data_IF_803284277679
#
_entry.id   IF_803284277679
#
_cell.length_a   1.000
_cell.length_b   1.000
_cell.length_c   1.000
_cell.angle_alpha   90.00
_cell.angle_beta   90.00
_cell.angle_gamma   90.00
#
_symmetry.space_group_name_H-M   'P 1'
#
loop_
_entity.id
_entity.type
_entity.pdbx_description
1 polymer ?
#
# COMPACT_ATOMS: atom_id res chain seq x y z
N UNK A 1 39.28 21.97 -1.22
CA UNK A 1 40.76 21.41 -1.96
C UNK A 1 39.75 20.44 -2.65
N UNK A 2 40.31 20.55 -4.20
CA UNK A 2 39.53 19.56 -5.02
C UNK A 2 40.43 18.50 -4.81
N UNK A 3 39.73 17.44 -4.76
CA UNK A 3 40.23 16.37 -4.45
C UNK A 3 40.54 15.28 -5.63
N UNK A 4 41.73 14.71 -5.90
CA UNK A 4 42.41 14.26 -7.53
C UNK A 4 41.66 12.71 -7.70
N UNK A 5 40.71 13.08 -8.32
CA UNK A 5 40.14 12.01 -8.76
C UNK A 5 40.36 10.64 -9.75
N UNK A 6 40.82 9.86 -8.93
CA UNK A 6 41.69 8.46 -10.24
C UNK A 6 40.51 7.77 -10.18
N UNK A 7 40.38 7.25 -11.65
CA UNK A 7 39.84 6.44 -12.24
C UNK A 7 40.30 4.75 -12.05
N UNK A 8 39.36 3.64 -12.05
CA UNK A 8 40.43 2.51 -12.12
C UNK A 8 39.55 1.83 -12.98
N UNK A 9 39.80 0.80 -13.25
CA UNK A 9 39.44 0.16 -15.07
C UNK A 9 38.67 -0.75 -13.90
N UNK A 10 37.13 -1.01 -14.71
CA UNK A 10 36.54 -2.19 -13.74
C UNK A 10 36.88 -3.73 -14.12
N UNK A 11 37.27 -4.04 -15.50
CA UNK A 11 38.36 -5.29 -16.16
C UNK A 11 39.37 -5.71 -15.15
N UNK A 12 40.42 -4.64 -14.66
CA UNK A 12 41.87 -5.22 -14.25
C UNK A 12 41.86 -4.34 -12.91
N UNK A 13 41.57 -3.57 -12.32
CA UNK A 13 41.76 -2.57 -11.57
C UNK A 13 42.86 -1.93 -11.60
N UNK A 14 43.27 -1.21 -12.90
CA UNK A 14 44.23 -0.55 -13.00
C UNK A 14 43.85 1.16 -13.19
N UNK A 15 45.15 2.04 -12.91
CA UNK A 15 44.47 3.19 -13.18
C UNK A 15 44.38 3.53 -14.49
N UNK A 16 43.29 4.69 -14.98
CA UNK A 16 42.97 5.09 -16.38
C UNK A 16 43.88 6.15 -16.34
N UNK A 17 44.08 6.45 -18.20
CA UNK A 17 44.87 7.51 -18.24
C UNK A 17 43.97 8.37 -18.69
N UNK A 18 43.58 9.76 -18.96
CA UNK A 18 43.22 10.34 -19.85
C UNK A 18 44.21 10.33 -21.13
N UNK A 19 43.49 10.18 -22.21
CA UNK A 19 43.70 10.42 -23.63
C UNK A 19 43.22 11.57 -24.12
N UNK A 20 43.31 12.69 -24.27
CA UNK A 20 43.43 13.74 -24.45
C UNK A 20 42.63 14.13 -25.66
N UNK A 21 43.33 13.28 -26.54
CA UNK A 21 43.36 13.68 -28.11
C UNK A 21 41.99 12.89 -28.30
N UNK A 22 41.86 11.52 -27.86
CA UNK A 22 40.94 10.68 -28.44
C UNK A 22 39.19 11.35 -27.18
N UNK A 23 39.38 11.78 -26.46
CA UNK A 23 38.45 12.27 -25.90
C UNK A 23 37.84 10.88 -24.89
N UNK A 24 39.08 9.40 -24.49
CA UNK A 24 38.82 8.65 -24.08
C UNK A 24 40.11 8.11 -23.04
N UNK A 25 39.41 7.78 -21.61
CA UNK A 25 40.14 6.96 -20.88
C UNK A 25 40.53 5.51 -21.55
N UNK A 26 42.11 5.14 -21.35
CA UNK A 26 42.98 3.86 -21.60
C UNK A 26 43.47 3.82 -20.49
N UNK A 27 42.92 2.39 -20.47
CA UNK A 27 43.72 1.61 -19.16
C UNK A 27 45.23 0.68 -19.85
N UNK A 28 45.96 1.13 -19.48
CA UNK A 28 47.61 0.53 -19.67
C UNK A 28 48.35 -0.70 -19.05
N UNK A 29 46.86 -1.25 -18.74
CA UNK A 29 46.92 -2.71 -18.48
C UNK A 29 46.33 -3.53 -19.10
N UNK A 30 45.32 -3.51 -19.74
CA UNK A 30 44.20 -4.57 -20.07
C UNK A 30 43.58 -3.52 -21.89
N UNK A 31 44.23 -2.56 -21.99
CA UNK A 31 44.09 -2.07 -23.33
C UNK A 31 42.51 -1.13 -23.12
N UNK A 32 41.53 -1.72 -22.65
CA UNK A 32 40.42 -0.69 -22.66
C UNK A 32 40.52 0.47 -22.79
N UNK A 33 39.38 1.21 -23.77
CA UNK A 33 39.13 2.43 -23.98
C UNK A 33 37.86 2.80 -23.00
N UNK A 34 37.68 3.76 -22.42
CA UNK A 34 36.23 4.24 -21.73
C UNK A 34 35.98 5.28 -22.53
N UNK A 35 35.19 6.24 -23.16
CA UNK A 35 34.54 7.29 -23.20
C UNK A 35 34.24 8.31 -22.24
N UNK A 36 34.88 9.74 -22.73
CA UNK A 36 34.71 10.35 -21.30
C UNK A 36 33.96 11.12 -21.25
N UNK A 37 32.54 11.29 -21.93
CA UNK A 37 31.52 12.03 -21.85
C UNK A 37 30.75 10.82 -21.17
N UNK A 38 30.60 9.41 -21.59
CA UNK A 38 29.95 8.74 -20.77
C UNK A 38 30.13 8.31 -19.58
N UNK A 39 31.82 8.89 -18.85
CA UNK A 39 32.26 8.46 -17.29
C UNK A 39 31.58 9.74 -16.81
N UNK A 40 31.69 11.02 -17.49
CA UNK A 40 30.98 11.83 -16.67
C UNK A 40 29.55 12.18 -16.23
N UNK A 41 29.09 11.75 -17.12
CA UNK A 41 27.15 11.01 -17.50
C UNK A 41 27.07 10.28 -15.94
N UNK A 42 27.83 9.46 -15.89
CA UNK A 42 27.84 7.89 -14.95
C UNK A 42 28.04 8.96 -13.83
N UNK A 43 29.06 9.56 -13.30
CA UNK A 43 29.37 10.27 -12.11
C UNK A 43 28.08 11.00 -11.35
N UNK A 44 27.62 12.16 -13.01
CA UNK A 44 26.31 13.05 -12.25
C UNK A 44 24.80 11.67 -11.88
N UNK A 45 25.16 10.85 -12.57
CA UNK A 45 24.44 10.13 -12.12
C UNK A 45 24.33 9.18 -10.76
N UNK A 46 25.31 8.82 -10.65
CA UNK A 46 25.60 8.21 -9.26
C UNK A 46 25.45 9.35 -8.48
N UNK A 47 25.89 10.61 -8.28
CA UNK A 47 25.91 11.36 -7.48
C UNK A 47 24.01 12.18 -6.94
N UNK A 48 23.48 11.73 -8.32
CA UNK A 48 22.28 12.12 -8.77
C UNK A 48 21.23 11.29 -8.06
N UNK A 49 21.36 9.55 -7.78
CA UNK A 49 21.12 8.21 -7.00
C UNK A 49 21.61 8.90 -5.24
N UNK A 50 22.65 9.42 -4.98
CA UNK A 50 23.40 9.39 -4.00
C UNK A 50 22.02 10.92 -3.26
N UNK A 51 22.33 11.83 -4.27
CA UNK A 51 21.06 12.84 -3.43
C UNK A 51 19.24 12.16 -2.83
N UNK A 52 19.08 10.83 -4.05
CA UNK A 52 18.02 10.90 -4.10
C UNK A 52 17.93 9.96 -2.73
N UNK A 53 18.97 9.19 -1.99
CA UNK A 53 18.96 8.24 -1.28
C UNK A 53 19.05 9.06 0.21
N UNK A 54 19.53 10.26 0.47
CA UNK A 54 19.78 11.68 1.32
C UNK A 54 18.22 12.18 1.43
N UNK A 55 17.26 11.83 0.19
CA UNK A 55 16.06 12.48 -0.11
C UNK A 55 15.84 13.88 -0.87
N UNK A 56 16.98 14.02 -0.94
CA UNK A 56 17.08 15.61 -1.63
C UNK A 56 16.98 16.10 -3.51
N UNK A 57 15.86 15.23 -2.97
CA UNK A 57 14.85 15.35 -4.57
C UNK A 57 15.12 16.02 -5.63
N UNK A 58 15.20 17.47 -5.43
CA UNK A 58 15.24 18.51 -6.12
C UNK A 58 16.62 19.04 -6.77
N UNK A 59 17.64 18.81 -5.56
CA UNK A 59 18.81 18.37 -6.27
C UNK A 59 19.25 17.30 -7.53
N UNK A 60 18.79 15.80 -7.07
CA UNK A 60 18.46 14.73 -7.77
C UNK A 60 18.20 15.33 -9.08
N UNK A 61 17.08 16.04 -9.13
CA UNK A 61 16.43 16.26 -10.45
C UNK A 61 17.27 16.99 -11.29
N UNK A 62 17.91 17.88 -10.75
CA UNK A 62 18.64 19.03 -11.43
C UNK A 62 19.96 18.06 -11.94
N UNK A 63 20.29 17.19 -12.01
CA UNK A 63 21.62 16.39 -11.96
C UNK A 63 20.78 16.11 -13.29
N UNK A 64 19.60 15.64 -12.91
CA UNK A 64 19.16 14.44 -14.16
C UNK A 64 18.51 15.66 -15.38
N UNK A 65 17.96 16.51 -14.68
CA UNK A 65 17.86 17.75 -16.11
C UNK A 65 19.00 17.88 -16.60
N UNK A 66 20.10 17.99 -15.72
CA UNK A 66 21.77 18.26 -16.86
C UNK A 66 21.55 18.11 -17.82
N UNK A 67 21.36 15.97 -17.95
CA UNK A 67 21.80 15.00 -18.97
C UNK A 67 20.77 14.85 -19.54
N UNK A 68 19.33 15.61 -19.31
CA UNK A 68 18.37 15.54 -20.09
C UNK A 68 18.78 17.01 -21.35
N UNK A 69 19.58 17.71 -20.71
CA UNK A 69 19.63 19.00 -21.89
C UNK A 69 20.75 18.47 -23.19
N UNK A 70 21.57 17.22 -22.75
CA UNK A 70 22.45 16.89 -24.07
C UNK A 70 21.56 15.78 -24.49
N UNK A 71 21.08 15.18 -23.38
CA UNK A 71 20.57 13.83 -24.31
C UNK A 71 18.68 13.50 -23.52
N UNK A 72 17.89 14.18 -24.54
CA UNK A 72 16.99 13.83 -24.25
C UNK A 72 15.95 12.91 -23.94
N UNK A 73 16.31 11.93 -24.18
CA UNK A 73 15.67 10.51 -24.09
C UNK A 73 16.36 9.43 -23.75
N UNK A 74 17.63 10.16 -22.69
CA UNK A 74 18.21 9.62 -21.78
C UNK A 74 17.47 8.16 -20.44
N UNK A 75 17.28 7.51 -20.94
CA UNK A 75 16.51 6.12 -20.20
C UNK A 75 16.73 6.75 -18.48
N UNK A 76 17.94 6.39 -17.95
CA UNK A 76 18.50 7.01 -16.57
C UNK A 76 18.09 7.88 -15.88
N UNK A 77 18.35 9.13 -16.99
CA UNK A 77 17.62 10.56 -16.64
C UNK A 77 15.96 10.82 -16.36
N UNK A 78 15.22 10.11 -17.53
CA UNK A 78 14.12 10.36 -17.35
C UNK A 78 13.20 9.39 -16.48
N UNK A 79 13.90 8.22 -15.68
CA UNK A 79 13.59 6.99 -15.01
C UNK A 79 13.94 8.28 -13.39
N UNK A 80 15.24 8.67 -13.34
CA UNK A 80 15.09 9.54 -12.13
C UNK A 80 14.08 10.68 -12.18
N UNK A 81 13.88 11.36 -13.14
CA UNK A 81 12.99 12.58 -12.84
C UNK A 81 11.61 11.92 -12.47
N UNK A 82 11.05 10.90 -12.68
CA UNK A 82 9.43 10.30 -12.58
C UNK A 82 10.08 10.00 -11.08
N UNK A 83 10.98 9.67 -10.65
CA UNK A 83 10.80 8.86 -9.24
C UNK A 83 11.15 10.23 -8.20
N UNK A 84 12.06 11.13 -8.91
CA UNK A 84 11.92 12.41 -7.81
C UNK A 84 10.44 12.90 -8.22
N UNK A 85 9.34 13.27 -8.90
CA UNK A 85 8.34 13.51 -8.67
C UNK A 85 7.73 12.95 -7.73
N UNK A 86 8.19 11.80 -7.39
CA UNK A 86 7.01 10.78 -6.80
C UNK A 86 7.48 10.45 -4.92
N UNK A 87 9.20 11.44 -5.28
CA UNK A 87 9.76 11.07 -4.19
C UNK A 87 10.18 9.75 -3.57
N UNK A 88 10.50 9.32 -4.47
CA UNK A 88 11.00 7.55 -4.13
C UNK A 88 12.40 8.22 -4.53
N UNK A 89 12.92 7.07 -3.17
CA UNK A 89 14.57 6.81 -3.47
C UNK A 89 15.38 6.15 -4.33
N UNK A 90 14.57 5.00 -4.49
CA UNK A 90 14.41 4.15 -6.26
C UNK A 90 13.48 3.43 -6.59
N UNK A 91 13.97 2.85 -7.26
CA UNK A 91 12.35 1.46 -7.98
C UNK A 91 12.19 0.36 -7.18
N UNK A 92 13.32 -0.12 -6.02
CA UNK A 92 12.79 -1.03 -4.79
C UNK A 92 11.57 -0.22 -3.90
N UNK A 93 11.21 0.92 -3.92
CA UNK A 93 10.39 2.03 -3.20
C UNK A 93 9.09 0.73 -3.92
N UNK A 94 9.01 0.41 -4.91
CA UNK A 94 7.62 -0.28 -5.51
C UNK A 94 7.30 -1.85 -5.00
N UNK A 95 9.06 -1.96 -3.78
CA UNK A 95 8.86 -3.36 -3.93
C UNK A 95 7.40 -4.02 -3.24
N UNK A 96 6.56 -3.49 -2.85
CA UNK A 96 5.66 -3.62 -1.77
C UNK A 96 4.53 -2.41 -1.36
N UNK A 97 3.37 -2.72 -1.67
CA UNK A 97 2.15 -1.56 -1.89
C UNK A 97 2.60 -0.67 -0.30
N UNK A 98 2.93 -1.28 0.74
CA UNK A 98 2.55 -0.81 1.74
C UNK A 98 3.90 0.18 2.07
N UNK A 99 4.50 0.20 1.23
CA UNK A 99 5.87 1.41 1.26
C UNK A 99 5.53 2.51 0.79
N UNK A 100 4.55 2.86 -0.35
CA UNK A 100 4.95 4.20 -0.85
C UNK A 100 3.47 5.10 -0.32
N UNK A 101 3.25 4.45 0.90
CA UNK A 101 2.53 5.79 1.51
C UNK A 101 3.13 7.23 1.83
N UNK A 102 4.19 7.34 1.43
CA UNK A 102 4.49 8.75 1.89
C UNK A 102 5.18 9.71 0.20
N UNK A 103 4.28 9.05 -0.58
CA UNK A 103 5.01 9.51 -2.19
C UNK A 103 3.77 10.89 -2.72
N UNK A 104 4.29 11.22 -3.71
CA UNK A 104 3.42 12.68 -4.21
C UNK A 104 3.09 12.25 -5.77
N UNK A 105 1.66 11.56 -5.52
CA UNK A 105 1.12 10.75 -6.87
C UNK A 105 1.37 11.60 -7.86
N UNK A 106 0.39 13.11 -7.42
CA UNK A 106 0.01 14.13 -8.65
C UNK A 106 1.38 14.16 -9.19
N UNK A 107 2.15 14.39 -8.88
CA UNK A 107 3.58 14.74 -9.03
C UNK A 107 4.18 13.52 -10.07
N UNK A 108 4.08 12.71 -9.91
CA UNK A 108 4.70 11.35 -10.73
C UNK A 108 3.81 11.11 -11.97
N UNK A 109 2.42 11.08 -12.23
CA UNK A 109 1.67 11.06 -12.56
C UNK A 109 1.83 12.20 -13.81
N UNK A 110 2.11 13.34 -13.70
CA UNK A 110 2.13 14.33 -14.27
C UNK A 110 3.36 14.22 -15.22
N UNK A 111 4.30 14.12 -14.42
CA UNK A 111 5.74 13.85 -14.91
C UNK A 111 5.97 12.50 -15.91
N UNK A 112 5.58 11.32 -15.52
CA UNK A 112 4.73 10.15 -16.84
C UNK A 112 4.54 10.53 -17.58
N UNK A 113 3.69 11.63 -17.96
CA UNK A 113 2.83 11.46 -18.88
C UNK A 113 3.83 12.41 -20.18
N UNK A 114 4.70 13.16 -19.34
CA UNK A 114 5.54 13.80 -20.24
C UNK A 114 6.65 13.04 -20.78
N UNK A 115 7.08 12.32 -19.63
CA UNK A 115 7.84 11.37 -19.86
C UNK A 115 7.91 10.50 -20.87
N UNK A 116 6.52 10.02 -21.00
CA UNK A 116 5.98 8.80 -22.31
C UNK A 116 6.14 9.30 -23.67
N UNK A 117 5.89 10.76 -23.62
CA UNK A 117 5.67 11.47 -24.67
C UNK A 117 7.08 11.58 -25.52
N UNK A 118 8.19 12.16 -24.85
CA UNK A 118 10.18 12.28 -24.57
C UNK A 118 10.85 11.12 -24.79
N UNK A 119 10.41 10.08 -23.94
CA UNK A 119 11.28 8.49 -24.29
C UNK A 119 10.85 7.86 -25.64
N UNK A 120 11.78 7.26 -25.68
CA UNK A 120 11.70 6.43 -27.36
C UNK A 120 11.14 5.18 -27.06
N UNK A 121 11.03 5.00 -28.36
CA UNK A 121 9.53 4.13 -28.34
C UNK A 121 10.11 2.56 -27.62
N UNK A 122 11.08 2.13 -27.57
CA UNK A 122 11.72 1.09 -26.67
C UNK A 122 11.43 1.18 -25.14
N UNK A 123 11.26 2.59 -24.61
CA UNK A 123 11.55 2.70 -23.26
C UNK A 123 10.14 3.03 -22.57
N UNK A 124 8.84 3.25 -23.75
CA UNK A 124 7.55 3.59 -23.31
C UNK A 124 6.84 2.86 -22.43
N UNK A 125 7.03 1.38 -22.83
CA UNK A 125 6.87 0.14 -21.39
C UNK A 125 7.15 0.42 -20.25
N UNK A 126 8.12 0.53 -20.00
CA UNK A 126 8.55 0.55 -18.98
C UNK A 126 8.21 1.95 -18.17
N UNK A 127 8.04 2.77 -18.56
CA UNK A 127 7.11 3.94 -17.92
C UNK A 127 5.72 3.85 -17.89
N UNK A 128 5.33 3.04 -19.13
CA UNK A 128 3.66 2.37 -19.17
C UNK A 128 3.71 1.79 -17.34
N UNK A 129 4.28 1.06 -17.59
CA UNK A 129 4.35 -0.47 -16.24
C UNK A 129 4.33 0.58 -15.18
N UNK A 130 5.08 1.55 -14.86
CA UNK A 130 4.75 2.78 -13.59
C UNK A 130 3.09 3.32 -13.32
N UNK A 131 2.94 3.55 -14.08
CA UNK A 131 1.40 3.79 -14.28
C UNK A 131 0.48 3.25 -13.85
N UNK A 132 1.23 2.10 -14.59
CA UNK A 132 -0.23 0.74 -14.25
C UNK A 132 -0.24 0.49 -12.50
N UNK A 133 0.91 0.27 -12.19
CA UNK A 133 1.12 -0.04 -10.59
C UNK A 133 1.01 1.14 -9.73
N UNK A 134 0.87 2.40 -10.09
CA UNK A 134 0.72 3.48 -9.12
C UNK A 134 -1.41 3.23 -9.19
N UNK A 135 -2.00 2.90 -10.37
CA UNK A 135 -3.08 2.34 -10.60
C UNK A 135 -3.49 1.64 -9.39
N UNK A 136 -2.81 0.45 -9.41
CA UNK A 136 -3.28 -0.81 -9.05
C UNK A 136 -3.42 -0.09 -7.26
N UNK A 137 -2.23 0.34 -6.84
CA UNK A 137 -2.16 0.91 -5.33
C UNK A 137 -3.35 1.81 -5.18
N UNK A 138 -3.92 2.73 -5.79
CA UNK A 138 -5.34 3.45 -6.37
C UNK A 138 -6.52 2.72 -5.77
N UNK A 139 -6.37 1.35 -6.84
CA UNK A 139 -7.84 0.89 -6.98
C UNK A 139 -7.44 -0.22 -5.13
N UNK A 140 -6.41 -0.57 -4.97
CA UNK A 140 -6.04 -1.31 -3.36
C UNK A 140 -6.18 -0.52 -2.12
N UNK A 141 -6.09 0.35 -2.32
CA UNK A 141 -6.92 1.76 -1.21
C UNK A 141 -8.28 2.02 -0.88
N UNK A 142 -8.69 2.02 -1.94
CA UNK A 142 -10.38 2.01 -2.32
C UNK A 142 -10.76 0.60 -1.82
N UNK A 143 -9.97 0.00 -2.48
CA UNK A 143 -10.81 -1.93 -1.61
C UNK A 143 -10.60 -2.15 -0.39
N UNK A 144 -9.37 -1.60 0.21
CA UNK A 144 -9.26 -1.87 1.64
C UNK A 144 -10.27 -0.82 2.47
N UNK A 145 -10.68 0.45 1.72
CA UNK A 145 -11.85 1.18 2.48
C UNK A 145 -12.78 0.70 2.27
N UNK A 146 -13.33 -0.18 1.62
CA UNK A 146 -14.84 -0.78 1.42
C UNK A 146 -14.31 -1.73 1.78
N UNK A 147 -13.78 -2.98 2.13
CA UNK A 147 -13.58 -3.96 3.29
C UNK A 147 -13.75 -3.23 4.59
N UNK A 148 -13.08 -2.41 5.12
CA UNK A 148 -13.20 -1.64 6.57
C UNK A 148 -14.54 -1.05 6.80
N UNK A 149 -15.27 -0.67 5.66
CA UNK A 149 -16.93 0.09 5.99
C UNK A 149 -17.79 -1.08 6.18
N UNK A 150 -17.69 -2.43 4.78
CA UNK A 150 -18.34 -3.64 5.50
C UNK A 150 -17.96 -4.65 6.54
N UNK A 151 -16.56 -4.48 7.17
CA UNK A 151 -16.50 -4.97 8.30
C UNK A 151 -17.02 -4.43 9.89
N UNK A 152 -16.78 -2.65 9.63
CA UNK A 152 -17.97 -1.99 10.56
C UNK A 152 -19.13 -2.20 10.62
N UNK A 153 -20.13 -2.33 9.20
CA UNK A 153 -21.32 -2.51 9.19
C UNK A 153 -21.43 -3.72 9.97
N UNK A 154 -20.42 -4.52 9.60
CA UNK A 154 -20.76 -6.30 9.99
C UNK A 154 -20.66 -5.79 11.63
N UNK A 155 -19.98 -5.49 12.31
CA UNK A 155 -19.72 -5.14 14.10
C UNK A 155 -20.78 -4.47 14.06
N UNK A 156 -21.28 -3.29 13.33
CA UNK A 156 -22.74 -2.66 14.11
C UNK A 156 -24.22 -3.77 13.67
N UNK A 157 -24.03 -4.31 12.99
CA UNK A 157 -25.63 -5.32 12.95
C UNK A 157 -25.09 -6.35 14.09
N UNK A 158 -24.18 -7.06 14.01
CA UNK A 158 -23.58 -7.32 15.20
C UNK A 158 -24.41 -7.49 16.85
N UNK A 159 -24.15 -5.78 17.12
CA UNK A 159 -23.73 -5.11 17.94
C UNK A 159 -25.92 -4.71 18.56
N UNK A 160 -26.36 -4.37 17.08
CA UNK A 160 -27.91 -4.30 17.18
C UNK A 160 -28.42 -5.59 17.26
N UNK A 161 -28.22 -6.84 16.89
CA UNK A 161 -29.02 -7.76 17.58
C UNK A 161 -28.54 -7.82 19.01
N UNK A 162 -27.40 -7.91 19.59
CA UNK A 162 -27.02 -8.55 20.60
C UNK A 162 -27.77 -7.26 21.77
N UNK A 163 -28.05 -6.12 21.34
CA UNK A 163 -28.65 -5.30 22.00
C UNK A 163 -30.22 -5.74 22.27
N UNK A 164 -30.89 -6.23 21.37
CA UNK A 164 -32.81 -6.50 20.62
C UNK A 164 -32.07 -7.54 21.80
N UNK A 165 -31.45 -8.70 22.02
CA UNK A 165 -31.77 -9.58 22.70
C UNK A 165 -31.62 -9.28 24.02
N UNK A 166 -30.57 -8.79 24.42
CA UNK A 166 -30.31 -7.90 26.24
C UNK A 166 -31.70 -7.65 26.60
N UNK A 167 -32.11 -6.12 25.45
CA UNK A 167 -33.85 -6.02 26.10
C UNK A 167 -35.06 -6.54 25.82
N UNK A 168 -34.79 -7.83 25.39
CA UNK A 168 -35.74 -8.57 25.41
C UNK A 168 -35.89 -9.14 26.52
N UNK A 169 -34.63 -9.63 26.89
CA UNK A 169 -34.28 -10.51 28.01
C UNK A 169 -34.46 -9.64 29.28
N UNK A 170 -34.16 -8.09 29.32
CA UNK A 170 -34.53 -7.44 30.62
C UNK A 170 -36.18 -7.08 30.95
N UNK A 171 -36.93 -7.39 29.71
CA UNK A 171 -38.29 -7.27 29.80
C UNK A 171 -38.75 -8.38 31.00
N UNK A 172 -38.41 -9.60 30.04
CA UNK A 172 -38.78 -11.31 30.64
C UNK A 172 -38.88 -10.98 32.13
N UNK A 173 -37.14 -10.43 32.53
CA UNK A 173 -36.84 -10.77 34.17
C UNK A 173 -37.86 -9.67 34.72
N UNK A 174 -37.69 -8.31 34.28
CA UNK A 174 -38.87 -7.59 34.93
C UNK A 174 -40.94 -8.08 35.51
N UNK A 175 -40.90 -8.79 33.68
CA UNK A 175 -42.45 -9.32 34.04
C UNK A 175 -42.22 -10.47 35.05
N UNK A 176 -40.64 -11.67 35.55
CA UNK A 176 -41.20 -12.43 36.10
C UNK A 176 -41.39 -11.77 37.75
N UNK A 177 -40.32 -10.86 37.60
CA UNK A 177 -39.98 -9.99 39.44
C UNK A 177 -41.96 -9.44 39.57
N UNK A 178 -42.23 -9.03 39.07
CA UNK A 178 -43.56 -8.18 38.84
C UNK A 178 -44.82 -9.42 39.29
N UNK A 179 -44.48 -10.71 38.70
CA UNK A 179 -45.28 -12.17 39.35
C UNK A 179 -45.18 -12.59 40.39
N UNK A 180 -44.07 -12.31 40.72
CA UNK A 180 -43.26 -13.16 42.08
C UNK A 180 -44.07 -12.37 43.07
N UNK A 181 -43.98 -10.88 43.00
CA UNK A 181 -44.37 -9.98 43.90
C UNK A 181 -46.02 -10.01 44.27
N UNK A 182 -47.07 -10.46 42.64
CA UNK A 182 -48.39 -10.26 42.61
C UNK A 182 -48.27 -11.93 43.89
N UNK A 183 -47.76 -12.62 43.39
CA UNK A 183 -48.75 -14.51 44.24
C UNK A 183 -47.98 -13.94 45.51
N UNK A 184 -46.78 -13.24 46.01
CA UNK A 184 -46.31 -12.94 47.46
C UNK A 184 -47.72 -12.02 47.94
N UNK A 185 -47.83 -10.98 47.43
CA UNK A 185 -49.40 -10.18 47.74
C UNK A 185 -50.37 -10.89 48.27
N UNK A 186 -50.66 -11.40 47.73
CA UNK A 186 -51.72 -12.52 47.28
C UNK A 186 -52.13 -13.14 48.85
N UNK A 187 -50.82 -14.01 49.35
CA UNK A 187 -50.64 -14.94 50.09
C UNK A 187 -51.11 -13.62 51.52
N UNK A 188 -50.66 -12.84 51.52
CA UNK A 188 -50.71 -11.95 53.08
C UNK A 188 -52.69 -11.43 53.37
N UNK A 189 -53.53 -11.69 52.24
CA UNK A 189 -54.76 -10.81 52.28
C UNK A 189 -55.95 -11.94 52.60
N UNK A 190 -55.65 -13.31 52.75
CA UNK A 190 -56.00 -14.18 53.09
C UNK A 190 -57.66 -14.31 52.67
N UNK A 191 -57.74 -13.96 51.44
CA UNK A 191 -59.40 -14.41 50.54
C UNK A 191 -59.33 -15.39 49.47
N UNK A 192 -58.87 -16.83 49.53
CA UNK A 192 -58.88 -18.18 49.16
C UNK A 192 -59.29 -18.05 47.58
N UNK A 193 -60.58 -17.80 47.42
CA UNK A 193 -61.05 -17.83 45.75
C UNK A 193 -60.84 -16.58 45.03
N UNK A 194 -60.18 -15.27 45.49
CA UNK A 194 -59.74 -14.15 44.78
C UNK A 194 -58.83 -14.86 43.59
N UNK A 195 -57.72 -15.01 45.01
CA UNK A 195 -56.36 -15.26 44.42
C UNK A 195 -56.13 -16.06 43.14
N UNK A 196 -57.00 -17.25 43.51
CA UNK A 196 -56.61 -18.52 42.21
C UNK A 196 -56.99 -17.73 41.01
N UNK A 197 -58.28 -17.43 40.84
CA UNK A 197 -58.50 -16.26 39.50
C UNK A 197 -56.89 -15.04 38.88
N UNK A 198 -57.08 -14.63 40.01
CA UNK A 198 -56.00 -13.64 39.87
C UNK A 198 -54.40 -14.30 39.31
N UNK A 199 -53.81 -15.69 39.95
CA UNK A 199 -52.89 -16.19 39.52
C UNK A 199 -52.90 -16.85 38.36
N UNK A 200 -54.12 -17.55 37.76
CA UNK A 200 -54.40 -18.08 36.32
C UNK A 200 -54.35 -16.62 35.50
N UNK A 201 -55.38 -15.54 35.91
CA UNK A 201 -54.79 -14.59 34.44
C UNK A 201 -53.59 -13.83 34.75
N UNK A 202 -52.73 -13.96 35.76
CA UNK A 202 -51.33 -13.72 35.47
C UNK A 202 -50.52 -14.64 34.99
N UNK A 203 -50.96 -16.00 35.07
CA UNK A 203 -50.31 -16.66 34.28
C UNK A 203 -50.65 -16.76 32.89
N UNK A 204 -51.58 -17.20 32.30
CA UNK A 204 -51.75 -16.64 31.21
C UNK A 204 -50.97 -15.38 30.45
N UNK A 205 -51.07 -14.19 31.02
CA UNK A 205 -50.52 -12.92 30.60
C UNK A 205 -48.86 -13.30 30.25
N UNK A 206 -48.01 -13.73 31.30
CA UNK A 206 -47.05 -14.38 31.51
C UNK A 206 -46.66 -15.29 29.85
N UNK A 207 -47.39 -15.95 29.93
CA UNK A 207 -47.39 -17.06 28.38
C UNK A 207 -47.37 -15.67 27.34
N UNK A 208 -48.16 -15.32 27.32
CA UNK A 208 -48.77 -14.59 26.08
C UNK A 208 -47.26 -13.77 25.90
N UNK A 209 -46.48 -12.93 26.97
CA UNK A 209 -45.50 -12.30 26.72
C UNK A 209 -44.27 -13.12 26.45
N UNK A 210 -44.43 -14.15 26.86
CA UNK A 210 -42.86 -15.04 26.61
C UNK A 210 -43.22 -15.03 24.87
N UNK A 211 -44.44 -15.62 24.24
CA UNK A 211 -44.70 -16.09 23.10
C UNK A 211 -44.25 -14.98 22.46
N UNK A 212 -44.85 -13.55 22.63
CA UNK A 212 -44.68 -12.25 22.21
C UNK A 212 -43.50 -12.02 21.60
N UNK A 213 -42.26 -12.02 23.02
CA UNK A 213 -41.12 -12.13 22.86
C UNK A 213 -40.01 -12.61 21.78
N UNK A 214 -40.42 -14.31 22.13
CA UNK A 214 -40.29 -15.06 20.99
C UNK A 214 -40.14 -14.95 19.68
N UNK A 215 -41.52 -14.42 19.26
CA UNK A 215 -41.96 -14.67 17.73
C UNK A 215 -41.14 -13.34 17.19
N UNK A 216 -41.46 -12.25 17.89
CA UNK A 216 -40.72 -11.08 17.70
C UNK A 216 -39.00 -10.88 17.65
N UNK A 217 -38.65 -11.94 18.77
CA UNK A 217 -36.85 -12.28 18.21
C UNK A 217 -36.88 -13.52 17.67
N UNK A 218 -37.80 -13.95 16.87
CA UNK A 218 -37.58 -15.00 15.67
C UNK A 218 -37.32 -14.27 14.69
N UNK A 219 -38.61 -13.66 14.12
CA UNK A 219 -38.77 -12.85 12.74
C UNK A 219 -37.64 -12.01 12.69
N UNK A 220 -37.17 -11.00 13.65
CA UNK A 220 -35.91 -10.30 13.64
C UNK A 220 -34.44 -11.18 13.55
N UNK A 221 -34.19 -12.40 13.84
CA UNK A 221 -33.28 -13.17 13.82
C UNK A 221 -33.23 -13.47 12.13
N UNK A 222 -34.41 -14.14 11.26
CA UNK A 222 -34.57 -14.05 10.49
C UNK A 222 -34.14 -12.86 9.16
N UNK A 223 -34.30 -12.19 9.89
CA UNK A 223 -34.04 -10.78 8.65
C UNK A 223 -32.53 -10.47 9.03
N UNK A 224 -31.67 -10.35 10.20
CA UNK A 224 -30.55 -10.26 10.17
C UNK A 224 -29.57 -11.44 9.53
N UNK A 225 -30.31 -12.75 9.87
CA UNK A 225 -28.97 -13.72 8.98
C UNK A 225 -29.21 -13.48 7.52
N UNK A 226 -30.28 -13.11 6.92
CA UNK A 226 -30.00 -12.62 5.78
C UNK A 226 -28.91 -11.11 5.23
N UNK A 227 -29.41 -10.25 5.82
CA UNK A 227 -28.16 -9.30 6.24
C UNK A 227 -26.91 -9.90 6.11
N UNK A 228 -26.69 -10.32 7.16
CA UNK A 228 -25.00 -11.02 7.42
C UNK A 228 -24.52 -11.93 6.31
N UNK A 229 -25.49 -12.48 5.57
CA UNK A 229 -25.19 -13.94 4.53
C UNK A 229 -24.67 -12.62 3.81
N UNK A 230 -25.54 -11.17 3.19
CA UNK A 230 -25.17 -10.79 1.78
C UNK A 230 -24.04 -10.08 2.44
N UNK A 231 -23.72 -9.40 3.63
CA UNK A 231 -22.19 -8.62 4.13
C UNK A 231 -21.23 -9.25 4.00
N UNK A 232 -21.10 -10.78 4.63
CA UNK A 232 -19.96 -11.78 4.59
C UNK A 232 -19.67 -12.16 3.41
N UNK A 233 -20.71 -12.28 1.92
CA UNK A 233 -20.82 -12.37 1.04
C UNK A 233 -19.84 -11.58 -0.06
N UNK A 234 -20.04 -10.40 0.39
CA UNK A 234 -19.47 -9.01 -0.06
C UNK A 234 -17.84 -9.17 0.86
N UNK A 235 -18.02 -8.92 1.63
CA UNK A 235 -16.41 -8.95 2.44
C UNK A 235 -15.24 -10.15 2.08
N UNK A 236 -16.03 -11.49 1.36
CA UNK A 236 -15.45 -12.43 0.92
C UNK A 236 -15.10 -11.89 -0.64
N UNK A 237 -15.99 -11.11 -1.06
CA UNK A 237 -15.82 -10.76 -2.91
C UNK A 237 -14.75 -9.88 -3.11
N UNK A 238 -14.86 -9.14 -1.80
CA UNK A 238 -14.22 -7.97 -2.14
C UNK A 238 -12.52 -8.25 -1.44
N UNK A 239 -12.64 -8.96 -0.44
CA UNK A 239 -11.22 -9.96 -0.07
C UNK A 239 -10.47 -10.58 -1.83
N UNK A 240 -11.52 -11.53 -1.98
CA UNK A 240 -10.77 -12.08 -3.37
C UNK A 240 -9.86 -11.09 -4.32
N UNK A 241 -10.71 -9.81 -4.46
CA UNK A 241 -9.77 -8.91 -5.35
C UNK A 241 -9.02 -8.22 -4.82
N UNK A 242 -9.06 -7.95 -3.68
CA UNK A 242 -7.53 -7.69 -2.85
C UNK A 242 -6.50 -8.47 -3.21
N UNK A 243 -6.79 -9.85 -3.26
CA UNK A 243 -5.87 -10.71 -3.28
C UNK A 243 -5.21 -10.97 -4.77
N UNK A 244 -6.12 -10.98 -5.75
CA UNK A 244 -5.78 -10.58 -7.26
C UNK A 244 -5.10 -9.44 -7.38
N UNK A 245 -5.29 -8.36 -6.95
CA UNK A 245 -4.92 -6.97 -7.39
C UNK A 245 -3.41 -7.06 -6.78
N UNK A 246 -3.45 -7.60 -5.56
CA UNK A 246 -1.77 -7.79 -4.68
C UNK A 246 -1.06 -8.79 -5.42
N UNK A 247 -1.46 -9.64 -6.45
CA UNK A 247 -1.22 -10.66 -7.56
C UNK A 247 -0.41 -9.74 -8.54
N UNK A 248 -1.90 -8.84 -9.24
CA UNK A 248 -1.39 -8.09 -10.72
C UNK A 248 -0.22 -7.19 -10.48
N UNK A 249 -0.36 -6.55 -8.97
CA UNK A 249 0.94 -6.00 -8.73
C UNK A 249 2.03 -6.18 -8.71
N UNK A 250 2.24 -7.52 -8.28
CA UNK A 250 3.51 -8.26 -7.89
C UNK A 250 3.94 -8.57 -9.11
N UNK A 251 3.69 -9.35 -10.14
CA UNK A 251 3.54 -9.47 -11.74
C UNK A 251 3.68 -7.94 -12.35
N UNK A 252 3.58 -7.12 -11.89
CA UNK A 252 3.65 -5.70 -12.93
C UNK A 252 4.93 -5.42 -11.93
N UNK A 253 5.27 -5.49 -11.60
CA UNK A 253 6.82 -4.93 -10.50
C UNK A 253 7.65 -5.84 -11.19
N UNK A 254 7.96 -7.07 -11.08
CA UNK A 254 8.51 -8.06 -12.37
C UNK A 254 8.72 -7.80 -13.43
N UNK A 255 7.60 -7.55 -13.95
CA UNK A 255 7.67 -6.96 -15.56
C UNK A 255 8.70 -6.13 -15.66
N UNK A 256 8.25 -4.99 -14.50
CA UNK A 256 8.92 -3.27 -14.61
C UNK A 256 10.81 -3.79 -14.22
N UNK A 257 10.92 -4.91 -14.01
CA UNK A 257 12.72 -5.02 -13.60
C UNK A 257 13.24 -5.60 -14.58
N UNK A 258 12.37 -6.04 -15.49
CA UNK A 258 12.91 -6.94 -16.60
C UNK A 258 12.76 -6.11 -17.42
N UNK A 259 12.51 -4.65 -17.62
CA UNK A 259 12.48 -3.96 -18.83
C UNK A 259 13.44 -2.21 -18.05
N UNK A 260 13.80 -2.71 -16.95
CA UNK A 260 14.64 -1.92 -16.36
C UNK A 260 16.13 -2.03 -16.81
N UNK A 261 16.58 -1.39 -17.68
CA UNK A 261 18.24 -1.54 -18.33
C UNK A 261 19.44 -0.71 -17.90
N UNK A 262 19.12 0.16 -16.26
CA UNK A 262 20.04 0.71 -15.96
C UNK A 262 21.13 0.10 -15.67
N UNK A 263 22.64 1.25 -15.94
CA UNK A 263 23.45 0.38 -15.74
C UNK A 263 23.98 -0.73 -16.74
N UNK A 264 23.59 -0.70 -17.48
CA UNK A 264 23.35 -2.33 -18.89
C UNK A 264 25.22 -2.39 -19.23
N UNK A 265 25.74 -0.94 -19.47
CA UNK A 265 26.85 -0.71 -19.62
C UNK A 265 28.20 -1.32 -18.85
N UNK A 266 28.23 -3.16 -18.27
CA UNK A 266 29.13 -3.34 -17.35
C UNK A 266 30.13 -3.22 -17.31
N UNK A 267 30.72 -2.75 -18.44
CA UNK A 267 32.16 -1.84 -18.41
C UNK A 267 32.49 -0.71 -17.75
N UNK A 268 32.06 -0.29 -16.67
CA UNK A 268 32.31 1.02 -16.32
C UNK A 268 33.81 0.78 -15.06
N UNK A 269 34.56 1.67 -15.15
CA UNK A 269 35.49 1.69 -13.90
C UNK A 269 35.00 2.44 -12.95
N UNK A 270 35.71 1.33 -11.86
CA UNK A 270 35.30 2.03 -10.43
C UNK A 270 36.22 3.02 -10.34
N UNK A 271 35.14 3.89 -9.13
CA UNK A 271 35.96 5.21 -8.02
C UNK A 271 36.21 4.73 -7.05
N UNK A 272 37.42 5.28 -6.74
CA UNK A 272 38.12 5.21 -5.37
C UNK A 272 38.49 6.79 -4.78
N UNK A 273 37.83 7.13 -3.90
CA UNK A 273 38.55 8.04 -3.28
C UNK A 273 39.68 7.86 -2.18
N UNK A 274 40.30 8.77 -2.34
CA UNK A 274 41.34 8.49 -1.90
C UNK A 274 41.39 8.50 0.04
N UNK A 275 40.36 8.24 0.98
CA UNK A 275 39.68 8.40 2.17
C UNK A 275 40.71 6.77 2.65
N UNK A 276 40.30 5.23 1.72
CA UNK A 276 40.91 4.64 2.07
C UNK A 276 42.16 4.14 2.76
N UNK A 277 43.34 5.19 1.94
CA UNK A 277 44.83 4.90 2.75
C UNK A 277 44.71 5.74 4.18
N UNK A 278 44.24 5.78 5.03
CA UNK A 278 45.38 6.05 6.36
C UNK A 278 46.12 4.62 6.26
N UNK A 279 47.39 5.36 6.63
CA UNK A 279 48.61 5.53 7.40
C UNK A 279 48.92 4.23 8.05
N UNK A 280 49.49 3.22 7.48
CA UNK A 280 50.55 2.61 8.59
C UNK A 280 52.00 3.15 8.98
#
# INVERSE_FOLDING_TARGET
MRELVRYTCATCGGALIVNRSEEVFKCPFCGNGFDAAQMHKREILNDAETNMKQMEFNAAKDKFDSILKSEPQDFDALKGIVLCAGKLRSLESFQSMDRIRSCEWTGMVNELTDVKKRAKEEDVPFFTRIGELLVTIEEQTRLQSELTNAENKSKNEIAKQNQTEESGRGLLYFFMFLFILLTLGVFVSGTPVSGIYCGLGCAVLFIIIVVLVKVTGHFGSNSHIKKMYYIRKELIETRKKLDEIENKYDNYYRELLLMDHSGSDKQAPVYSSLQDYSEE
#
